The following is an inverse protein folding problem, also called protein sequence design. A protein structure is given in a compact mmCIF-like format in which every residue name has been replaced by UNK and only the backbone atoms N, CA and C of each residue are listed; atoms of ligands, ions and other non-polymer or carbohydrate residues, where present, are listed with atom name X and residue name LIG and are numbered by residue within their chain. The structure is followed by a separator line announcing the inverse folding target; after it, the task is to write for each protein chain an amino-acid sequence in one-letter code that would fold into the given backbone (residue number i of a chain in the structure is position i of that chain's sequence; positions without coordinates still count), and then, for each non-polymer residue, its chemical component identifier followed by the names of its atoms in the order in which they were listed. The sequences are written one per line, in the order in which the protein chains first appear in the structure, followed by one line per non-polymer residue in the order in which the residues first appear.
data_IF_775228637361
#
_entry.id   IF_775228637361
#
_cell.length_a   1.000
_cell.length_b   1.000
_cell.length_c   1.000
_cell.angle_alpha   90.00
_cell.angle_beta   90.00
_cell.angle_gamma   90.00
#
_symmetry.space_group_name_H-M   'P 1'
#
loop_
_entity.id
_entity.type
_entity.pdbx_description
1 polymer ?
#
# COMPACT_ATOMS: atom_id res chain seq x y z
N UNK A 1 -20.53 -19.62 -10.80
CA UNK A 1 -21.53 -19.80 -10.93
C UNK A 1 -22.77 -19.88 -10.47
N UNK A 2 -22.40 -17.73 -9.87
CA UNK A 2 -23.35 -17.10 -9.76
C UNK A 2 -24.19 -18.12 -7.75
N UNK A 3 -24.00 -18.91 -7.60
CA UNK A 3 -23.97 -19.08 -6.16
C UNK A 3 -23.37 -18.47 -5.25
N UNK A 4 -23.83 -18.35 -3.78
CA UNK A 4 -23.53 -16.92 -3.00
C UNK A 4 -23.55 -18.32 -2.02
N UNK A 5 -21.96 -18.99 -1.82
CA UNK A 5 -21.41 -19.89 -0.90
C UNK A 5 -20.63 -19.59 0.57
N UNK A 6 -20.37 -18.10 0.09
CA UNK A 6 -19.33 -17.35 0.94
C UNK A 6 -19.41 -15.96 1.82
N UNK A 7 -19.50 -15.51 2.79
CA UNK A 7 -19.56 -13.98 2.87
C UNK A 7 -18.82 -14.02 4.32
N UNK A 8 -18.49 -12.91 4.69
CA UNK A 8 -17.51 -12.16 5.71
C UNK A 8 -18.08 -11.91 6.77
N UNK A 9 -18.55 -11.69 8.01
CA UNK A 9 -18.52 -11.31 9.13
C UNK A 9 -17.33 -10.70 9.58
N UNK A 10 -18.12 -9.39 10.51
CA UNK A 10 -17.25 -8.74 11.30
C UNK A 10 -17.54 -8.85 12.61
N UNK A 11 -17.22 -9.69 13.75
CA UNK A 11 -17.75 -10.25 15.22
C UNK A 11 -16.70 -9.73 16.07
N UNK A 12 -17.02 -9.36 17.24
CA UNK A 12 -16.36 -8.47 18.18
C UNK A 12 -15.90 -6.94 17.99
N UNK A 13 -16.52 -6.70 16.97
CA UNK A 13 -15.73 -4.92 15.90
C UNK A 13 -14.41 -5.07 15.69
N UNK A 14 -13.48 -6.26 16.03
CA UNK A 14 -12.66 -6.76 15.05
C UNK A 14 -12.09 -7.52 14.73
N UNK A 15 -12.92 -8.92 14.64
CA UNK A 15 -11.83 -9.89 14.45
C UNK A 15 -13.14 -10.48 12.81
N UNK A 16 -12.63 -10.96 12.60
CA UNK A 16 -13.25 -11.53 10.47
C UNK A 16 -13.46 -12.86 10.66
N UNK A 17 -15.06 -13.12 10.12
CA UNK A 17 -15.08 -14.34 10.49
C UNK A 17 -15.66 -14.93 9.20
N UNK A 18 -14.90 -15.95 8.42
CA UNK A 18 -15.85 -16.19 7.47
C UNK A 18 -16.55 -17.33 7.56
N UNK A 19 -17.75 -16.79 6.67
CA UNK A 19 -19.14 -17.97 6.99
C UNK A 19 -19.09 -18.87 5.54
N UNK A 20 -19.32 -20.09 5.58
CA UNK A 20 -19.66 -21.18 4.78
C UNK A 20 -20.92 -22.17 4.79
N UNK A 21 -21.32 -22.05 3.64
CA UNK A 21 -22.20 -23.06 3.26
C UNK A 21 -22.34 -23.92 2.03
N UNK A 22 -22.65 -24.97 2.12
CA UNK A 22 -22.15 -25.97 0.90
C UNK A 22 -23.35 -25.86 -0.53
N UNK A 23 -24.31 -25.51 -0.21
CA UNK A 23 -25.51 -24.64 -1.22
C UNK A 23 -26.33 -23.75 -0.46
N UNK A 24 -27.72 -22.92 -1.44
CA UNK A 24 -27.83 -21.78 -1.12
C UNK A 24 -29.13 -22.37 -0.47
N UNK A 25 -29.47 -23.47 -0.37
CA UNK A 25 -30.15 -23.66 0.71
C UNK A 25 -30.32 -24.26 2.26
N UNK A 26 -29.00 -23.90 2.36
CA UNK A 26 -28.17 -24.41 3.92
C UNK A 26 -28.18 -22.79 4.22
N UNK A 27 -28.18 -22.93 5.55
CA UNK A 27 -27.42 -21.78 6.70
C UNK A 27 -26.30 -21.29 6.21
N UNK A 28 -25.91 -20.38 6.33
CA UNK A 28 -24.51 -19.78 6.70
C UNK A 28 -23.70 -20.91 8.17
N UNK A 29 -22.72 -21.08 8.25
CA UNK A 29 -21.92 -21.44 9.34
C UNK A 29 -20.62 -20.76 9.49
N UNK A 30 -20.17 -20.58 10.59
CA UNK A 30 -18.80 -19.98 10.92
C UNK A 30 -17.99 -21.42 10.47
N UNK A 31 -17.21 -20.88 9.60
CA UNK A 31 -15.52 -21.59 9.47
C UNK A 31 -14.33 -21.26 9.65
N UNK A 32 -13.89 -19.97 10.16
CA UNK A 32 -12.84 -19.66 10.49
C UNK A 32 -13.11 -18.12 10.90
N UNK A 33 -12.69 -17.96 12.49
CA UNK A 33 -12.11 -16.63 12.93
C UNK A 33 -11.16 -15.98 12.84
N UNK A 34 -10.72 -15.16 12.71
CA UNK A 34 -9.11 -14.15 12.76
C UNK A 34 -9.25 -13.18 13.50
N UNK A 35 -8.36 -13.00 13.84
CA UNK A 35 -8.34 -11.49 14.73
C UNK A 35 -7.71 -10.33 13.51
N UNK A 36 -7.44 -9.04 14.05
CA UNK A 36 -7.35 -8.03 13.20
C UNK A 36 -5.56 -8.26 12.79
N UNK A 37 -4.56 -9.20 12.87
CA UNK A 37 -3.51 -9.18 12.69
C UNK A 37 -3.47 -10.54 11.63
N UNK A 38 -4.38 -11.21 11.45
CA UNK A 38 -4.42 -12.48 10.25
C UNK A 38 -5.74 -11.91 9.26
N UNK A 39 -5.04 -12.09 7.76
CA UNK A 39 -5.93 -11.85 6.58
C UNK A 39 -6.46 -13.33 6.15
N UNK A 40 -7.51 -13.34 6.00
CA UNK A 40 -7.84 -14.46 4.68
C UNK A 40 -9.03 -13.77 4.11
N UNK A 41 -8.52 -13.70 2.63
CA UNK A 41 -9.82 -13.59 1.60
C UNK A 41 -9.65 -14.59 0.65
N UNK A 42 -10.82 -15.01 0.27
CA UNK A 42 -11.40 -15.79 -0.77
C UNK A 42 -11.59 -15.10 -1.86
N UNK A 43 -10.77 -14.94 -2.99
CA UNK A 43 -10.49 -14.78 -4.17
C UNK A 43 -11.65 -15.01 -5.17
N UNK A 44 -11.71 -16.49 -5.62
CA UNK A 44 -12.41 -17.56 -6.58
C UNK A 44 -12.63 -18.62 -5.99
N UNK A 45 -13.62 -19.58 -6.92
CA UNK A 45 -13.35 -21.11 -6.16
C UNK A 45 -12.24 -21.74 -7.93
N UNK A 46 -12.14 -22.71 -7.67
CA UNK A 46 -11.29 -23.88 -8.09
C UNK A 46 -12.98 -23.96 -9.38
N UNK A 47 -12.30 -24.44 -10.43
CA UNK A 47 -12.95 -24.87 -11.24
C UNK A 47 -14.09 -25.64 -11.20
N UNK A 48 -13.67 -27.10 -10.72
CA UNK A 48 -14.59 -27.77 -10.19
C UNK A 48 -15.70 -27.91 -8.87
N UNK A 49 -15.27 -26.23 -8.18
CA UNK A 49 -16.31 -25.76 -7.50
C UNK A 49 -15.62 -26.84 -5.31
N UNK A 50 -14.79 -27.13 -5.74
CA UNK A 50 -14.08 -27.51 -4.21
C UNK A 50 -13.31 -26.80 -3.14
N UNK A 51 -12.67 -26.24 -3.99
CA UNK A 51 -11.37 -25.36 -3.50
C UNK A 51 -12.03 -24.20 -3.66
N UNK A 52 -11.12 -23.43 -2.85
CA UNK A 52 -10.55 -21.28 -3.37
C UNK A 52 -9.41 -21.63 -3.01
N UNK A 53 -9.34 -20.56 -3.78
CA UNK A 53 -8.13 -19.69 -4.27
C UNK A 53 -8.40 -18.52 -2.66
N UNK A 54 -7.05 -18.56 -2.12
CA UNK A 54 -7.26 -17.36 -0.88
C UNK A 54 -5.77 -16.66 -0.97
N UNK A 55 -5.82 -16.12 -0.76
CA UNK A 55 -4.50 -14.64 0.13
C UNK A 55 -4.81 -14.54 1.76
N UNK A 56 -3.52 -15.30 2.59
CA UNK A 56 -3.95 -15.38 3.68
C UNK A 56 -2.22 -15.14 4.24
N UNK A 57 -2.28 -14.59 5.76
CA UNK A 57 -1.26 -14.87 6.27
C UNK A 57 -1.06 -15.71 7.08
N UNK A 58 -2.09 -16.02 7.65
CA UNK A 58 -2.44 -17.10 8.44
C UNK A 58 -0.98 -17.76 8.41
N UNK A 59 -0.41 -17.93 10.13
CA UNK A 59 1.12 -18.67 9.92
C UNK A 59 2.25 -18.27 9.63
N UNK A 60 2.36 -17.09 9.31
CA UNK A 60 3.15 -16.76 8.24
C UNK A 60 3.50 -15.20 8.62
N UNK A 61 4.73 -14.28 7.84
CA UNK A 61 4.95 -12.87 7.93
C UNK A 61 3.70 -12.46 6.94
N UNK A 62 4.25 -12.77 5.60
CA UNK A 62 3.84 -12.13 4.33
C UNK A 62 2.33 -13.04 3.93
N UNK A 63 1.43 -12.31 3.54
CA UNK A 63 0.44 -13.19 2.82
C UNK A 63 0.83 -13.12 1.64
N UNK A 64 0.16 -14.82 1.32
CA UNK A 64 0.48 -15.92 0.36
C UNK A 64 -0.67 -15.99 -0.76
N UNK A 65 -0.35 -16.38 -2.03
CA UNK A 65 -1.90 -16.91 -2.24
C UNK A 65 -1.88 -18.78 -2.54
N UNK A 66 -2.87 -19.20 -1.93
CA UNK A 66 -3.12 -20.46 -1.08
C UNK A 66 -4.32 -20.77 -2.08
N UNK A 67 -4.25 -22.27 -2.09
CA UNK A 67 -5.13 -23.37 -2.55
C UNK A 67 -6.26 -23.84 -0.95
N UNK A 68 -7.24 -23.37 -0.83
CA UNK A 68 -7.44 -23.44 0.66
C UNK A 68 -9.42 -24.24 0.51
N UNK A 69 -9.44 -25.52 1.50
CA UNK A 69 -10.71 -26.18 1.91
C UNK A 69 -11.90 -25.30 2.15
N UNK A 70 -12.83 -24.75 1.48
CA UNK A 70 -13.76 -23.52 2.26
C UNK A 70 -14.26 -24.03 3.11
N UNK A 71 -14.53 -25.16 3.21
CA UNK A 71 -15.65 -25.72 4.44
C UNK A 71 -15.11 -26.05 5.73
N UNK A 72 -13.32 -25.77 5.73
CA UNK A 72 -12.52 -26.01 6.62
C UNK A 72 -11.53 -24.54 7.28
N UNK A 73 -11.53 -23.85 6.37
CA UNK A 73 -10.39 -23.19 5.94
C UNK A 73 -9.15 -23.96 6.16
N UNK A 74 -8.88 -25.04 6.03
CA UNK A 74 -7.59 -26.06 6.14
C UNK A 74 -6.65 -25.52 4.54
N UNK A 75 -5.74 -24.78 4.61
CA UNK A 75 -4.59 -25.03 3.74
C UNK A 75 -4.13 -26.07 3.09
N UNK A 76 -4.36 -26.21 1.66
CA UNK A 76 -4.11 -27.72 1.31
C UNK A 76 -2.79 -27.19 0.62
N UNK A 77 -2.21 -26.14 -0.55
CA UNK A 77 -1.08 -25.58 -1.02
C UNK A 77 -0.67 -24.19 -0.82
N UNK A 78 0.48 -24.31 -0.68
CA UNK A 78 0.93 -22.63 -1.09
C UNK A 78 1.43 -22.39 -2.70
N UNK A 79 0.77 -22.04 -3.37
CA UNK A 79 0.47 -21.50 -5.06
C UNK A 79 1.68 -20.48 -4.91
N UNK A 80 1.81 -19.44 -4.21
CA UNK A 80 2.77 -18.55 -4.73
C UNK A 80 3.44 -17.90 -3.02
N UNK A 81 4.36 -17.12 -3.06
CA UNK A 81 5.01 -16.38 -1.88
C UNK A 81 5.94 -15.08 -2.82
N UNK A 82 5.90 -14.21 -1.61
CA UNK A 82 6.97 -13.10 -1.99
C UNK A 82 7.63 -13.13 -0.67
N UNK A 83 9.13 -12.63 -0.82
CA UNK A 83 9.59 -12.53 0.04
C UNK A 83 9.65 -11.17 0.85
N UNK A 84 9.18 -10.32 0.03
CA UNK A 84 10.02 -8.93 0.69
C UNK A 84 8.19 -8.31 0.52
N UNK A 85 7.00 -8.47 -0.09
CA UNK A 85 6.39 -7.74 -0.18
C UNK A 85 4.54 -9.14 -0.04
N UNK A 86 3.51 -8.51 0.95
CA UNK A 86 2.63 -9.01 0.58
C UNK A 86 1.88 -9.34 -0.73
N UNK A 87 1.24 -10.54 -0.91
CA UNK A 87 -0.06 -10.96 -2.44
C UNK A 87 -1.11 -9.88 -1.73
N UNK A 88 -1.40 -9.40 -2.88
CA UNK A 88 -2.80 -8.14 -2.71
C UNK A 88 -3.43 -8.43 -3.60
N UNK A 89 -2.80 -9.42 -5.00
CA UNK A 89 -3.89 -9.67 -5.87
C UNK A 89 -3.59 -10.63 -6.90
N UNK A 90 -4.88 -11.16 -7.49
CA UNK A 90 -5.16 -12.29 -8.33
C UNK A 90 -5.59 -12.00 -9.80
N UNK A 91 -4.87 -12.28 -10.93
CA UNK A 91 -5.19 -12.83 -12.22
C UNK A 91 -6.33 -13.76 -11.82
N UNK A 92 -7.33 -14.21 -12.59
CA UNK A 92 -7.86 -15.63 -13.28
C UNK A 92 -8.79 -15.34 -14.06
N UNK A 93 -8.80 -16.22 -15.41
CA UNK A 93 -9.83 -16.30 -16.58
C UNK A 93 -11.10 -17.41 -16.17
N UNK A 94 -11.88 -16.86 -16.33
CA UNK A 94 -13.55 -16.78 -16.23
C UNK A 94 -13.70 -18.01 -17.93
N UNK A 95 -13.08 -17.60 -18.79
CA UNK A 95 -12.91 -18.20 -20.14
C UNK A 95 -12.30 -19.56 -20.25
N UNK A 96 -10.96 -19.24 -19.32
CA UNK A 96 -9.75 -20.25 -19.65
C UNK A 96 -10.10 -21.49 -18.51
N UNK A 97 -11.05 -20.66 -17.37
CA UNK A 97 -11.58 -21.82 -15.51
C UNK A 97 -9.88 -22.17 -15.23
N UNK A 98 -8.79 -20.53 -15.44
CA UNK A 98 -7.69 -20.79 -14.93
C UNK A 98 -7.03 -20.22 -13.68
N UNK A 99 -6.36 -20.12 -12.94
CA UNK A 99 -5.41 -19.11 -12.25
C UNK A 99 -4.39 -18.69 -13.15
N UNK A 100 -4.62 -17.00 -13.75
CA UNK A 100 -3.62 -16.75 -14.94
C UNK A 100 -2.65 -15.98 -13.88
N UNK A 101 -2.20 -14.86 -12.96
CA UNK A 101 -0.58 -14.63 -12.28
C UNK A 101 -1.64 -14.11 -10.85
N UNK A 102 -0.56 -13.64 -10.45
CA UNK A 102 -0.40 -13.04 -8.70
C UNK A 102 0.44 -12.34 -8.82
N UNK A 103 -0.52 -11.07 -7.53
CA UNK A 103 0.82 -9.66 -7.73
C UNK A 103 0.90 -9.10 -6.53
N UNK A 104 1.53 -8.43 -6.50
CA UNK A 104 1.54 -7.72 -5.44
C UNK A 104 2.38 -5.96 -5.84
N UNK A 105 2.35 -5.13 -4.83
CA UNK A 105 2.64 -3.88 -5.03
C UNK A 105 4.68 -3.80 -4.43
N UNK A 106 5.00 -3.90 -5.57
CA UNK A 106 6.48 -3.54 -5.22
C UNK A 106 7.15 -2.12 -4.90
N UNK A 107 8.62 -1.94 -4.75
CA UNK A 107 8.90 -0.81 -4.45
C UNK A 107 8.67 0.26 -6.26
N UNK A 108 8.53 -0.51 -7.04
CA UNK A 108 8.45 0.59 -8.23
C UNK A 108 7.16 0.24 -9.11
N UNK A 109 6.16 0.38 -8.68
CA UNK A 109 5.30 -0.47 -9.92
C UNK A 109 4.71 -2.01 -9.50
N UNK A 110 3.90 -2.45 -9.74
CA UNK A 110 3.07 -4.00 -9.61
C UNK A 110 3.88 -4.84 -10.11
N UNK A 111 4.76 -5.80 -9.46
CA UNK A 111 5.28 -6.99 -9.28
C UNK A 111 4.23 -8.09 -9.93
N UNK A 112 4.80 -8.95 -11.00
CA UNK A 112 3.18 -9.78 -11.16
C UNK A 112 4.31 -11.44 -11.41
N UNK A 113 3.23 -12.28 -11.07
CA UNK A 113 4.07 -13.59 -11.63
C UNK A 113 2.95 -14.17 -12.13
N UNK A 114 2.87 -14.74 -13.30
CA UNK A 114 2.60 -15.86 -14.29
C UNK A 114 2.55 -17.07 -14.23
N UNK A 115 1.42 -18.04 -13.80
CA UNK A 115 1.02 -19.26 -14.09
C UNK A 115 0.78 -19.27 -16.01
N UNK A 116 0.57 -18.70 -16.63
CA UNK A 116 -0.10 -18.53 -17.77
C UNK A 116 1.00 -18.37 -18.56
N UNK A 117 1.75 -18.82 -19.76
CA UNK A 117 3.01 -18.08 -20.73
C UNK A 117 2.29 -17.51 -21.65
N UNK A 118 1.07 -17.80 -22.10
CA UNK A 118 0.55 -16.65 -23.12
C UNK A 118 0.36 -15.17 -22.59
N UNK A 119 -0.53 -15.47 -21.29
CA UNK A 119 -0.77 -13.73 -20.74
C UNK A 119 0.21 -13.63 -20.31
N UNK A 120 1.57 -14.30 -20.04
CA UNK A 120 2.79 -13.42 -19.74
C UNK A 120 3.49 -13.07 -20.70
N UNK A 121 3.26 -13.53 -21.84
CA UNK A 121 4.19 -13.33 -23.25
C UNK A 121 2.87 -11.74 -23.76
N UNK A 122 1.57 -11.73 -23.64
CA UNK A 122 0.69 -10.77 -24.20
C UNK A 122 1.48 -9.23 -22.68
N UNK A 123 1.58 -10.09 -21.97
CA UNK A 123 1.80 -8.77 -21.03
C UNK A 123 3.05 -7.94 -21.31
N UNK A 124 3.90 -8.45 -21.80
CA UNK A 124 5.75 -8.61 -22.38
C UNK A 124 5.02 -7.72 -23.48
N UNK A 125 4.84 -7.71 -24.51
CA UNK A 125 3.88 -6.77 -25.81
C UNK A 125 3.70 -5.80 -25.37
N UNK A 126 2.42 -5.37 -24.25
CA UNK A 126 2.00 -4.03 -23.36
C UNK A 126 3.04 -3.52 -23.16
N UNK A 127 4.10 -4.37 -22.41
CA UNK A 127 5.50 -3.25 -21.51
C UNK A 127 6.11 -2.79 -22.87
N UNK A 128 6.43 -3.72 -23.89
CA UNK A 128 7.22 -2.84 -24.86
C UNK A 128 6.40 -1.49 -25.55
N UNK A 129 5.24 -1.87 -25.94
CA UNK A 129 4.24 -0.77 -26.31
C UNK A 129 4.30 0.66 -25.37
N UNK A 130 4.48 0.40 -24.01
CA UNK A 130 3.50 1.15 -23.09
C UNK A 130 5.27 1.14 -22.23
N UNK A 131 6.55 1.62 -22.75
CA UNK A 131 7.42 1.36 -21.70
C UNK A 131 7.36 2.66 -20.44
N UNK A 132 8.14 2.55 -19.67
CA UNK A 132 8.48 3.05 -18.75
C UNK A 132 6.55 3.13 -18.11
N UNK A 133 5.59 2.82 -18.35
CA UNK A 133 4.42 3.04 -17.39
C UNK A 133 4.17 1.83 -16.28
N UNK A 134 3.35 1.93 -15.52
CA UNK A 134 2.67 0.44 -15.04
C UNK A 134 1.30 0.32 -15.76
N UNK A 135 1.15 -0.71 -15.85
CA UNK A 135 0.09 -1.36 -16.82
C UNK A 135 -0.98 -2.48 -15.92
N UNK A 136 -2.49 -1.85 -15.85
CA UNK A 136 -3.22 -2.93 -15.80
C UNK A 136 -4.20 -2.97 -16.12
N UNK A 137 -4.72 -4.24 -16.86
CA UNK A 137 -5.77 -5.00 -17.13
C UNK A 137 -6.89 -5.07 -16.51
N UNK A 138 -8.12 -3.38 -16.54
CA UNK A 138 -8.98 -3.13 -15.71
C UNK A 138 -10.14 -3.88 -15.97
N UNK A 139 -10.43 -4.08 -17.25
CA UNK A 139 -11.73 -5.12 -18.06
C UNK A 139 -11.76 -5.40 -18.92
N UNK A 140 -12.20 -6.47 -19.15
CA UNK A 140 -12.14 -7.25 -20.60
C UNK A 140 -13.19 -8.01 -21.20
N UNK A 141 -13.24 -8.60 -22.27
CA UNK A 141 -14.94 -8.83 -22.79
C UNK A 141 -14.69 -10.42 -22.48
N UNK A 142 -16.02 -10.85 -22.75
CA UNK A 142 -16.05 -12.48 -22.53
C UNK A 142 -15.58 -13.52 -23.05
N UNK A 143 -14.46 -13.08 -24.26
CA UNK A 143 -13.82 -13.57 -25.24
C UNK A 143 -12.21 -13.44 -24.74
N UNK A 144 -12.40 -12.57 -23.81
CA UNK A 144 -10.72 -12.35 -23.15
C UNK A 144 -9.48 -11.89 -24.89
N UNK A 145 -10.44 -11.00 -25.96
CA UNK A 145 -9.68 -10.71 -26.93
C UNK A 145 -9.40 -8.99 -27.02
N UNK A 146 -11.01 -8.00 -26.45
CA UNK A 146 -10.28 -7.22 -25.80
C UNK A 146 -10.52 -6.71 -24.77
N UNK A 147 -9.54 -5.92 -24.20
CA UNK A 147 -9.07 -5.59 -23.05
C UNK A 147 -9.12 -3.91 -23.05
N UNK A 148 -9.34 -3.25 -21.73
CA UNK A 148 -9.17 -2.00 -21.51
C UNK A 148 -7.83 -1.92 -20.45
N UNK A 149 -6.84 -1.25 -21.00
CA UNK A 149 -5.42 -0.77 -20.60
C UNK A 149 -5.57 0.08 -19.44
N UNK A 150 -5.33 0.26 -18.56
CA UNK A 150 -5.04 1.01 -17.74
C UNK A 150 -3.42 1.64 -17.87
N UNK A 151 -2.58 2.51 -18.16
CA UNK A 151 -1.33 2.47 -17.97
C UNK A 151 -1.08 4.49 -17.07
N UNK A 152 -0.08 3.90 -16.39
CA UNK A 152 -0.33 5.15 -14.91
C UNK A 152 1.48 5.25 -14.87
N UNK A 153 1.80 6.15 -14.62
CA UNK A 153 3.17 6.11 -13.99
C UNK A 153 3.37 7.46 -12.31
N UNK A 154 4.85 7.75 -12.62
CA UNK A 154 4.81 9.09 -11.53
C UNK A 154 4.86 10.27 -12.05
N UNK A 155 4.56 10.66 -13.21
CA UNK A 155 4.64 11.87 -14.23
C UNK A 155 3.16 11.79 -15.03
N UNK A 156 2.09 11.00 -14.80
CA UNK A 156 0.95 10.89 -15.49
C UNK A 156 -0.44 10.21 -15.08
N UNK A 157 -1.16 10.89 -14.32
CA UNK A 157 -2.47 10.29 -13.88
C UNK A 157 -3.03 9.11 -14.48
N UNK A 158 -2.04 8.64 -15.87
CA UNK A 158 -2.78 7.55 -16.54
C UNK A 158 -3.70 7.43 -18.06
N UNK A 159 -3.80 6.78 -18.70
CA UNK A 159 -4.13 7.19 -19.96
C UNK A 159 -4.95 5.37 -20.01
N UNK A 160 -6.36 5.54 -20.82
CA UNK A 160 -6.43 4.36 -20.85
C UNK A 160 -6.81 3.72 -22.24
N UNK A 161 -6.72 2.53 -22.89
CA UNK A 161 -6.41 2.06 -24.04
C UNK A 161 -7.50 1.21 -24.26
N UNK A 162 -7.82 0.82 -25.47
CA UNK A 162 -8.21 -0.78 -25.55
C UNK A 162 -7.26 -1.51 -26.26
N UNK A 163 -6.97 -2.99 -26.26
CA UNK A 163 -6.05 -3.54 -26.71
C UNK A 163 -6.38 -4.62 -27.03
N UNK A 164 -6.49 -5.03 -28.73
CA UNK A 164 -7.20 -6.14 -29.60
C UNK A 164 -6.06 -7.31 -29.41
N UNK A 165 -6.00 -8.66 -28.40
CA UNK A 165 -5.06 -9.09 -28.41
C UNK A 165 -4.65 -10.24 -29.66
N UNK A 166 -5.38 -10.26 -30.47
CA UNK A 166 -5.47 -11.16 -31.36
C UNK A 166 -4.66 -10.10 -32.61
N UNK A 167 -5.36 -9.01 -33.04
CA UNK A 167 -4.46 -8.55 -33.94
C UNK A 167 -3.11 -7.39 -33.10
N UNK A 168 -2.79 -7.73 -32.28
CA UNK A 168 -2.08 -7.15 -31.01
C UNK A 168 -1.83 -5.23 -31.38
N UNK A 169 -2.77 -5.05 -31.12
CA UNK A 169 -3.62 -3.59 -31.90
C UNK A 169 -3.99 -2.54 -30.40
N UNK A 170 -3.01 -1.54 -30.35
CA UNK A 170 -3.31 -0.72 -28.83
C UNK A 170 -3.83 0.51 -29.71
N UNK A 171 -4.98 1.13 -28.85
CA UNK A 171 -5.81 2.09 -29.36
C UNK A 171 -6.29 3.01 -28.44
N UNK A 172 -5.51 4.48 -27.84
CA UNK A 172 -5.63 5.18 -27.29
C UNK A 172 -7.12 5.29 -26.64
N UNK A 173 -8.19 5.35 -25.56
CA UNK A 173 -9.34 5.88 -25.59
C UNK A 173 -9.36 7.28 -25.14
N UNK A 174 -8.54 7.68 -23.84
CA UNK A 174 -8.93 8.74 -23.60
C UNK A 174 -7.44 8.93 -22.32
N UNK A 175 -7.19 10.56 -21.95
CA UNK A 175 -5.80 10.43 -21.13
C UNK A 175 -7.03 11.34 -19.60
N UNK A 176 -6.51 10.70 -18.38
CA UNK A 176 -7.49 10.82 -17.36
C UNK A 176 -7.82 12.33 -16.89
N UNK A 177 -6.04 12.80 -17.10
CA UNK A 177 -6.15 14.38 -17.14
C UNK A 177 -5.16 15.34 -18.05
N UNK A 178 -5.60 15.46 -19.38
CA UNK A 178 -5.02 15.92 -20.28
C UNK A 178 -4.52 17.36 -20.35
N UNK A 179 -5.04 17.83 -19.43
CA UNK A 179 -4.51 19.62 -19.06
C UNK A 179 -2.89 19.24 -18.16
N UNK A 180 -2.45 18.03 -17.42
CA UNK A 180 -1.72 17.60 -17.28
C UNK A 180 -0.12 17.36 -18.03
N UNK A 181 0.74 17.98 -18.57
CA UNK A 181 1.47 17.33 -19.66
C UNK A 181 2.81 16.64 -18.87
N UNK A 182 3.20 15.34 -19.36
CA UNK A 182 4.04 14.94 -18.45
C UNK A 182 5.60 15.55 -18.79
N UNK A 183 5.81 16.16 -19.29
CA UNK A 183 7.31 16.76 -19.42
C UNK A 183 7.46 17.80 -18.55
N UNK A 184 6.14 18.72 -18.19
CA UNK A 184 6.31 19.62 -16.62
C UNK A 184 6.48 18.71 -15.75
N UNK A 185 5.84 17.06 -15.39
CA UNK A 185 5.93 16.86 -14.00
C UNK A 185 7.30 16.08 -13.92
N UNK A 186 8.15 15.06 -13.07
CA UNK A 186 9.34 14.83 -12.39
C UNK A 186 9.16 13.66 -11.92
N UNK A 187 10.41 12.73 -12.36
CA UNK A 187 10.49 11.54 -12.08
C UNK A 187 10.04 11.36 -9.91
N UNK A 188 9.79 10.21 -9.66
CA UNK A 188 9.77 10.02 -8.62
C UNK A 188 10.31 8.57 -8.38
N UNK A 189 11.75 8.80 -7.58
CA UNK A 189 12.96 7.89 -7.09
C UNK A 189 13.02 7.05 -6.48
N UNK A 190 12.09 5.48 -6.42
CA UNK A 190 12.47 4.53 -5.25
C UNK A 190 13.67 4.76 -4.60
N UNK A 191 13.79 4.71 -3.35
CA UNK A 191 14.81 4.96 -2.01
C UNK A 191 15.01 4.20 -1.19
N UNK A 192 16.28 3.81 -0.42
CA UNK A 192 15.62 3.06 0.94
C UNK A 192 17.15 3.98 1.77
N UNK A 193 16.72 3.81 2.82
CA UNK A 193 17.75 4.04 3.74
C UNK A 193 17.19 3.21 5.25
N UNK A 194 18.55 2.89 5.66
CA UNK A 194 18.47 2.48 7.14
C UNK A 194 18.10 3.14 8.34
N UNK A 195 17.17 3.05 9.07
CA UNK A 195 17.25 3.37 10.51
C UNK A 195 18.13 3.31 11.39
N UNK A 196 18.13 4.43 12.37
CA UNK A 196 19.32 4.08 13.47
C UNK A 196 18.92 2.52 14.36
N UNK A 197 18.19 2.06 14.63
CA UNK A 197 18.33 0.94 15.01
C UNK A 197 18.39 -0.51 13.85
N UNK A 198 18.67 -0.42 12.94
CA UNK A 198 18.96 -1.41 11.61
C UNK A 198 17.76 -1.19 10.73
N UNK A 199 16.78 -0.96 11.61
CA UNK A 199 15.61 -1.17 10.09
C UNK A 199 15.53 -0.93 8.74
N UNK A 200 15.46 -1.39 7.56
CA UNK A 200 15.65 -0.82 6.40
C UNK A 200 13.89 -0.58 6.13
N UNK A 201 14.27 0.92 5.23
CA UNK A 201 12.97 1.71 5.27
C UNK A 201 12.56 2.02 3.76
N UNK A 202 12.03 1.42 2.83
CA UNK A 202 11.64 2.13 1.81
C UNK A 202 11.19 3.37 1.47
N UNK A 203 11.05 4.31 0.62
CA UNK A 203 10.49 5.24 0.37
C UNK A 203 10.52 6.14 -1.12
N UNK A 204 10.19 7.31 -1.02
CA UNK A 204 10.62 7.66 -2.55
C UNK A 204 10.88 9.37 -2.33
N UNK A 205 11.77 9.69 -3.34
CA UNK A 205 12.64 10.95 -3.52
C UNK A 205 12.30 11.30 -5.00
N UNK A 206 11.33 13.02 -4.55
CA UNK A 206 10.93 13.49 -5.69
C UNK A 206 11.56 14.48 -5.69
N UNK A 207 12.87 15.22 -6.97
CA UNK A 207 13.39 16.07 -6.93
C UNK A 207 12.68 17.00 -7.69
N UNK A 208 13.13 18.37 -7.56
CA UNK A 208 12.46 19.32 -8.39
C UNK A 208 13.38 19.19 -10.13
N UNK A 209 12.50 20.19 -10.79
CA UNK A 209 12.80 20.10 -12.50
C UNK A 209 14.30 20.97 -12.48
N UNK A 210 15.06 19.86 -13.49
CA UNK A 210 16.56 19.97 -13.68
C UNK A 210 17.58 19.20 -12.48
N UNK A 211 17.03 18.52 -11.35
CA UNK A 211 17.99 17.96 -10.52
C UNK A 211 17.86 16.32 -10.54
N UNK A 212 18.84 16.06 -11.05
CA UNK A 212 18.84 14.39 -10.63
C UNK A 212 19.72 13.29 -9.15
N UNK A 213 20.00 12.28 -9.23
CA UNK A 213 20.03 12.02 -7.94
C UNK A 213 21.62 12.07 -7.40
N UNK A 214 22.64 12.32 -8.75
CA UNK A 214 24.16 12.49 -9.22
C UNK A 214 23.95 14.51 -8.85
N UNK A 215 23.43 15.19 -9.30
CA UNK A 215 23.65 16.62 -9.38
C UNK A 215 22.65 17.01 -8.45
N UNK A 216 21.75 17.22 -7.14
CA UNK A 216 20.95 17.53 -6.42
C UNK A 216 21.98 18.10 -4.85
N UNK A 217 22.07 18.97 -4.44
CA UNK A 217 22.95 19.42 -3.66
C UNK A 217 21.73 20.85 -2.30
N UNK A 218 22.26 20.43 -1.91
CA UNK A 218 21.29 21.43 -0.49
C UNK A 218 20.12 22.06 -1.10
N UNK A 219 19.28 20.98 -1.56
CA UNK A 219 18.09 21.72 -1.82
C UNK A 219 16.66 21.76 -0.97
N UNK A 220 15.63 22.75 -0.34
CA UNK A 220 14.87 22.88 0.19
C UNK A 220 13.96 21.28 -0.19
N UNK A 221 13.72 20.80 1.37
CA UNK A 221 12.85 19.35 1.40
C UNK A 221 11.97 19.77 1.94
N UNK A 222 10.75 18.96 1.94
CA UNK A 222 9.64 18.72 2.21
C UNK A 222 9.52 17.25 2.44
N UNK A 223 9.36 16.95 3.70
CA UNK A 223 9.71 15.65 4.64
C UNK A 223 7.77 15.17 4.02
N UNK A 224 7.35 14.38 4.25
CA UNK A 224 5.51 14.04 3.68
C UNK A 224 5.32 12.76 4.36
N UNK A 225 5.23 12.67 5.49
CA UNK A 225 5.10 11.16 6.38
C UNK A 225 3.21 11.19 5.80
N UNK A 226 2.82 9.70 5.48
CA UNK A 226 1.53 9.32 4.72
C UNK A 226 0.88 9.07 6.15
N UNK A 227 -0.60 9.64 6.02
CA UNK A 227 -1.63 9.22 7.01
C UNK A 227 -2.08 7.65 7.16
N UNK A 228 -2.35 7.13 8.44
CA UNK A 228 -3.01 5.95 8.19
C UNK A 228 -2.72 5.92 9.57
N UNK A 229 -2.13 5.23 10.49
CA UNK A 229 -0.76 4.71 10.08
C UNK A 229 -0.47 3.34 9.01
N UNK A 230 -1.64 2.75 8.82
CA UNK A 230 -1.77 1.20 8.60
C UNK A 230 -2.33 1.54 6.88
N UNK A 231 -1.39 1.99 6.29
CA UNK A 231 -1.69 2.85 4.86
C UNK A 231 -0.02 2.39 4.09
N UNK A 232 0.19 2.91 2.98
CA UNK A 232 1.55 2.77 2.32
C UNK A 232 1.68 4.03 1.22
N UNK A 233 2.99 4.90 1.17
CA UNK A 233 3.02 5.60 -0.26
C UNK A 233 3.62 4.18 -1.31
N UNK A 234 3.09 4.74 -2.45
CA UNK A 234 3.43 3.69 -3.47
C UNK A 234 3.83 4.55 -5.01
N UNK A 235 4.57 3.94 -5.71
CA UNK A 235 5.30 4.43 -7.08
C UNK A 235 4.21 5.16 -7.71
N UNK A 236 4.13 6.31 -8.07
CA UNK A 236 3.14 6.50 -9.13
C UNK A 236 2.84 8.37 -9.07
N UNK A 237 2.20 8.74 -9.89
CA UNK A 237 1.72 9.98 -9.87
C UNK A 237 1.01 10.48 -8.61
N UNK A 238 1.69 11.43 -7.94
CA UNK A 238 0.85 11.67 -6.67
C UNK A 238 1.01 13.50 -6.98
N UNK A 239 -0.30 14.52 -6.92
CA UNK A 239 -0.56 15.48 -7.24
C UNK A 239 0.12 16.24 -6.44
N UNK A 240 -0.35 16.25 -5.07
CA UNK A 240 0.30 16.92 -4.00
C UNK A 240 1.99 17.19 -4.41
N UNK A 241 2.85 16.13 -4.38
CA UNK A 241 4.37 15.81 -3.94
C UNK A 241 4.62 16.64 -6.07
N UNK A 242 4.42 16.05 -7.23
CA UNK A 242 4.56 16.77 -7.55
C UNK A 242 4.30 18.65 -7.92
N UNK A 243 2.97 18.96 -7.43
CA UNK A 243 2.72 20.05 -7.31
C UNK A 243 4.23 20.72 -6.10
N UNK A 244 4.60 20.29 -5.29
CA UNK A 244 5.70 20.80 -4.43
C UNK A 244 7.22 20.94 -5.07
N UNK A 245 7.34 19.87 -5.64
CA UNK A 245 8.17 19.37 -6.65
C UNK A 245 8.77 20.53 -8.04
N UNK A 246 7.47 20.85 -8.42
CA UNK A 246 7.23 21.83 -9.24
C UNK A 246 7.49 23.48 -8.61
N UNK A 247 7.69 23.39 -7.70
CA UNK A 247 7.92 24.61 -6.92
C UNK A 247 9.29 24.51 -6.62
N UNK A 248 10.26 23.74 -6.54
CA UNK A 248 11.62 23.98 -6.03
C UNK A 248 12.09 23.48 -4.96
N UNK A 249 11.13 22.28 -4.40
CA UNK A 249 10.96 21.54 -3.60
C UNK A 249 11.78 19.74 -3.88
N UNK A 250 12.70 19.47 -3.11
CA UNK A 250 12.68 17.99 -2.83
C UNK A 250 11.67 17.36 -1.58
N UNK A 251 10.86 16.56 -2.24
CA UNK A 251 10.12 15.83 -1.77
C UNK A 251 10.02 14.15 -1.16
N UNK A 252 10.24 13.98 0.40
CA UNK A 252 10.53 13.13 0.72
C UNK A 252 9.73 12.31 1.36
N UNK A 253 9.50 11.20 0.43
CA UNK A 253 8.53 9.96 1.22
C UNK A 253 8.52 8.76 1.56
N UNK A 254 8.22 8.58 2.99
CA UNK A 254 8.45 7.17 3.23
C UNK A 254 7.62 6.27 4.37
N UNK A 255 7.75 4.42 4.02
CA UNK A 255 7.05 3.83 4.57
C UNK A 255 7.95 3.52 5.90
N UNK A 256 7.67 4.35 6.86
CA UNK A 256 8.31 3.82 7.68
C UNK A 256 7.20 2.57 8.84
N UNK A 257 7.86 1.61 9.65
CA UNK A 257 7.27 0.70 10.92
C UNK A 257 5.86 1.00 10.78
N UNK A 258 5.35 -0.02 10.87
CA UNK A 258 3.55 0.14 10.43
C UNK A 258 2.77 0.01 9.11
N UNK A 259 3.50 1.11 8.21
CA UNK A 259 3.21 0.57 7.05
C UNK A 259 2.67 -0.54 5.74
N UNK A 260 1.99 -0.80 5.46
CA UNK A 260 1.03 -2.15 4.95
C UNK A 260 1.97 -2.85 4.11
N UNK A 261 1.79 -3.79 3.50
CA UNK A 261 2.26 -4.42 2.61
C UNK A 261 3.51 -5.17 2.66
N UNK A 262 4.47 -4.96 3.76
CA UNK A 262 5.54 -5.30 4.20
C UNK A 262 5.75 -6.39 5.01
N UNK A 263 4.50 -6.92 4.90
CA UNK A 263 4.12 -8.18 6.27
C UNK A 263 3.90 -7.77 7.14
N UNK A 264 3.04 -8.77 7.80
CA UNK A 264 2.73 -8.39 9.60
C UNK A 264 3.86 -7.89 10.21
N UNK A 265 5.17 -8.58 10.31
CA UNK A 265 6.00 -8.17 11.51
C UNK A 265 6.38 -6.34 10.99
N UNK A 266 6.44 -5.68 9.86
CA UNK A 266 6.89 -4.98 9.64
C UNK A 266 5.69 -3.65 9.98
N UNK A 267 4.70 -4.25 9.92
CA UNK A 267 3.01 -3.86 10.56
C UNK A 267 3.03 -3.75 12.39
N UNK A 268 3.32 -4.81 12.94
CA UNK A 268 3.35 -5.03 14.06
C UNK A 268 4.49 -4.18 14.76
N UNK A 269 5.31 -4.07 14.23
CA UNK A 269 7.11 -3.25 14.66
C UNK A 269 6.30 -1.42 15.07
N UNK A 270 5.59 -1.26 14.59
CA UNK A 270 4.74 0.58 15.00
C UNK A 270 3.67 0.24 16.22
N UNK A 271 3.00 -0.81 16.84
CA UNK A 271 2.38 -1.08 17.43
C UNK A 271 3.19 -0.35 18.95
N UNK A 272 1.66 0.43 19.23
CA UNK A 272 2.25 1.66 20.68
C UNK A 272 3.99 2.20 20.50
N UNK A 273 4.22 2.72 18.87
CA UNK A 273 5.28 3.40 18.54
C UNK A 273 5.34 4.79 17.61
N UNK A 274 3.56 4.98 18.26
CA UNK A 274 3.32 6.66 18.09
C UNK A 274 4.54 7.79 18.93
N UNK A 275 5.37 8.39 17.64
CA UNK A 275 6.14 9.24 18.79
C UNK A 275 7.56 8.81 18.62
N UNK A 276 7.69 7.52 18.98
CA UNK A 276 8.63 6.77 19.37
C UNK A 276 9.71 5.88 17.70
N UNK A 277 9.34 4.66 17.58
CA UNK A 277 10.58 4.55 16.39
C UNK A 277 10.11 4.66 15.21
N UNK A 278 8.36 4.96 15.07
CA UNK A 278 8.16 5.31 13.82
C UNK A 278 8.68 6.59 13.57
N UNK A 279 8.17 7.63 14.76
CA UNK A 279 9.37 8.75 14.67
C UNK A 279 10.64 9.13 14.23
N UNK A 280 11.33 7.85 14.67
CA UNK A 280 12.47 8.21 14.39
C UNK A 280 12.91 7.21 12.75
N UNK A 281 12.17 6.57 12.41
CA UNK A 281 11.96 6.18 11.02
C UNK A 281 11.95 7.59 10.16
N UNK A 282 11.52 8.29 10.57
CA UNK A 282 11.18 10.00 9.69
C UNK A 282 12.07 10.60 9.80
N UNK A 283 12.77 10.85 11.19
CA UNK A 283 14.15 11.69 11.18
C UNK A 283 14.74 10.84 10.87
N UNK A 284 15.43 9.84 10.92
CA UNK A 284 16.29 9.18 9.93
C UNK A 284 16.67 9.39 8.61
N UNK A 285 15.40 9.34 8.03
CA UNK A 285 15.10 9.38 6.36
C UNK A 285 15.69 11.02 6.08
N UNK A 286 15.30 12.17 7.01
CA UNK A 286 15.82 13.18 6.67
C UNK A 286 17.10 13.80 7.49
N UNK A 287 17.86 13.11 8.16
CA UNK A 287 19.79 12.62 8.52
C UNK A 287 19.73 11.89 7.30
N UNK A 288 19.51 11.14 6.30
CA UNK A 288 19.68 10.85 5.50
C UNK A 288 20.08 11.80 4.15
N UNK A 289 19.23 12.20 3.93
CA UNK A 289 19.20 13.14 3.15
C UNK A 289 20.07 14.28 3.26
N UNK A 290 19.92 15.04 4.58
CA UNK A 290 21.13 15.97 4.82
C UNK A 290 22.70 15.02 5.05
N UNK A 291 23.11 14.06 5.02
CA UNK A 291 24.09 13.13 5.03
C UNK A 291 24.72 13.22 3.40
N UNK A 292 23.83 12.88 2.68
CA UNK A 292 24.49 12.77 1.20
C UNK A 292 24.30 14.16 0.37
N UNK A 293 24.06 15.23 0.90
CA UNK A 293 24.39 16.55 0.28
C UNK A 293 23.39 16.59 0.10
N UNK A 294 22.10 16.07 -0.46
CA UNK A 294 20.90 16.75 -0.87
C UNK A 294 19.82 17.91 -0.68
N UNK A 295 19.90 17.50 0.85
CA UNK A 295 18.73 18.52 2.07
C UNK A 295 19.68 19.65 1.92
N UNK A 296 19.54 21.18 2.33
CA UNK A 296 19.84 21.78 3.06
C UNK A 296 19.32 21.78 4.46
N UNK A 297 20.16 21.52 5.44
CA UNK A 297 19.69 21.32 7.00
C UNK A 297 18.89 22.51 7.64
N UNK A 298 18.94 23.96 7.22
CA UNK A 298 18.55 24.56 7.47
C UNK A 298 17.01 24.72 6.28
N UNK A 299 16.58 24.15 5.65
CA UNK A 299 15.45 24.17 4.72
C UNK A 299 14.41 23.05 4.65
N UNK A 300 14.45 22.49 5.82
CA UNK A 300 13.79 21.34 5.81
C UNK A 300 12.47 21.75 6.52
N UNK A 301 11.15 20.96 5.92
CA UNK A 301 10.28 21.31 6.22
C UNK A 301 9.03 19.95 6.53
N UNK A 302 8.67 19.54 7.73
CA UNK A 302 7.49 18.63 7.44
C UNK A 302 5.85 18.88 7.30
N UNK A 303 5.27 18.03 6.64
CA UNK A 303 3.89 18.30 6.13
C UNK A 303 3.28 17.03 6.20
N UNK A 304 2.17 17.07 7.02
CA UNK A 304 1.37 15.56 6.73
C UNK A 304 -0.08 15.67 7.15
N UNK A 305 -0.63 14.39 6.53
CA UNK A 305 -2.17 14.42 7.10
C UNK A 305 -2.63 13.40 7.82
N UNK A 306 -3.83 13.50 8.82
CA UNK A 306 -3.98 12.40 9.61
C UNK A 306 -2.80 12.09 10.77
N UNK A 307 -2.44 10.98 10.18
CA UNK A 307 -1.58 9.97 11.45
C UNK A 307 -0.28 11.16 10.29
N UNK A 308 -0.01 11.40 9.31
CA UNK A 308 1.09 12.31 8.86
C UNK A 308 1.12 13.71 9.76
N UNK A 309 0.43 14.73 10.09
CA UNK A 309 0.03 15.36 10.58
C UNK A 309 0.15 15.08 12.19
N UNK A 310 -0.44 13.91 13.05
CA UNK A 310 0.37 13.67 14.37
C UNK A 310 1.80 13.19 13.78
N UNK A 311 3.19 12.79 13.18
CA UNK A 311 4.28 12.68 13.17
C UNK A 311 4.69 14.27 12.60
N UNK A 312 4.34 15.01 11.90
CA UNK A 312 4.42 16.35 11.95
C UNK A 312 4.73 17.02 13.58
N UNK A 313 3.68 17.48 14.04
CA UNK A 313 3.78 17.62 15.18
C UNK A 313 4.99 16.84 16.10
N UNK A 314 4.93 15.76 16.15
CA UNK A 314 5.36 14.80 16.99
C UNK A 314 7.10 15.66 16.48
N UNK A 315 7.27 15.66 14.83
CA UNK A 315 8.54 16.06 14.66
C UNK A 315 9.07 17.34 15.03
N UNK A 316 8.66 18.40 15.47
CA UNK A 316 8.69 19.81 15.79
C UNK A 316 8.81 19.81 17.02
N UNK A 317 7.51 18.57 18.04
CA UNK A 317 8.08 18.67 19.33
C UNK A 317 9.02 18.32 19.94
N UNK A 318 9.82 16.65 19.35
CA UNK A 318 10.53 15.91 20.17
C UNK A 318 12.19 16.26 19.04
N UNK A 319 11.95 16.65 17.84
CA UNK A 319 13.45 17.09 17.11
C UNK A 319 12.81 19.03 16.67
N UNK A 320 12.63 19.87 17.10
CA UNK A 320 12.63 20.93 16.72
C UNK A 320 13.83 21.86 16.07
N UNK A 321 14.39 21.48 16.16
CA UNK A 321 16.17 21.85 15.77
C UNK A 321 16.11 21.40 14.17
N UNK A 322 14.92 20.05 13.71
CA UNK A 322 15.31 19.67 12.47
C UNK A 322 14.70 20.55 11.64
N UNK A 323 13.57 20.69 11.95
CA UNK A 323 12.13 21.82 11.26
C UNK A 323 12.86 23.12 11.19
N UNK A 324 13.02 23.42 9.99
CA UNK A 324 12.68 24.92 9.58
C UNK A 324 11.26 25.70 9.74
N UNK A 325 9.43 24.54 9.09
CA UNK A 325 8.39 24.61 9.47
C UNK A 325 8.02 23.19 9.41
N UNK A 326 6.29 23.88 9.56
CA UNK A 326 6.11 22.80 9.97
C UNK A 326 4.08 22.49 9.41
N UNK A 327 3.43 22.16 8.51
CA UNK A 327 2.33 21.82 8.35
C UNK A 327 1.69 20.62 8.72
N UNK A 328 0.60 20.90 9.79
CA UNK A 328 -0.07 19.83 10.32
C UNK A 328 -1.64 20.16 9.51
N UNK A 329 -1.72 18.98 8.86
CA UNK A 329 -2.95 19.04 8.19
C UNK A 329 -4.20 17.65 9.20
N UNK A 330 -4.85 18.41 9.92
CA UNK A 330 -5.94 17.19 10.72
C UNK A 330 -5.42 16.41 11.25
N UNK A 331 -4.45 16.53 11.81
CA UNK A 331 -3.31 15.59 12.95
C UNK A 331 -3.82 15.19 14.17
N UNK A 332 -3.72 14.24 14.54
CA UNK A 332 -3.84 13.83 15.92
C UNK A 332 -2.96 14.68 16.77
N UNK A 333 -3.82 15.81 17.94
CA UNK A 333 -2.45 16.53 18.16
C UNK A 333 -2.41 15.87 20.34
N UNK A 334 -3.60 14.70 20.70
CA UNK A 334 -3.11 14.26 21.95
C UNK A 334 -3.99 12.98 21.56
N UNK A 335 -3.21 11.75 22.01
CA UNK A 335 -3.73 10.34 22.17
C UNK A 335 -4.62 10.33 23.02
N UNK A 336 -4.98 10.73 24.06
CA UNK A 336 -5.99 10.60 25.06
C UNK A 336 -7.44 11.00 24.53
N UNK A 337 -7.56 12.78 23.63
CA UNK A 337 -8.79 13.20 22.97
C UNK A 337 -8.76 12.17 22.33
N UNK A 338 -7.71 11.92 21.26
CA UNK A 338 -8.12 11.03 20.14
C UNK A 338 -9.18 9.86 20.52
N UNK A 339 -8.81 9.00 21.19
CA UNK A 339 -9.11 7.55 22.02
C UNK A 339 -10.53 8.01 22.66
N UNK A 340 -10.81 9.62 23.50
CA UNK A 340 -12.36 9.95 24.00
C UNK A 340 -13.10 10.27 22.53
N UNK A 341 -12.58 10.66 21.28
CA UNK A 341 -13.22 11.16 20.53
C UNK A 341 -13.55 10.07 19.03
N UNK A 342 -13.43 8.97 19.28
CA UNK A 342 -13.42 7.98 18.55
C UNK A 342 -15.10 8.00 18.21
N UNK A 343 -15.83 8.45 16.38
CA UNK A 343 -17.13 8.10 16.48
C UNK A 343 -17.63 7.00 16.92
N UNK A 344 -18.58 6.52 17.30
CA UNK A 344 -19.70 5.28 17.14
C UNK A 344 -19.92 4.91 16.85
N UNK A 345 -19.60 4.84 15.39
CA UNK A 345 -19.15 3.79 14.27
C UNK A 345 -17.58 3.17 14.51
N UNK A 346 -17.06 3.98 15.08
CA UNK A 346 -15.41 3.03 14.89
C UNK A 346 -15.05 2.37 16.39
N UNK A 347 -16.18 2.72 17.58
CA UNK A 347 -16.14 2.24 18.98
C UNK A 347 -15.80 0.88 18.88
N UNK A 348 -17.00 -0.21 17.88
CA UNK A 348 -16.39 -1.53 17.64
C UNK A 348 -14.47 -1.77 17.65
N UNK A 349 -14.01 -1.11 16.94
CA UNK A 349 -12.49 -0.55 16.54
C UNK A 349 -11.69 -0.74 17.73
N UNK A 350 -12.12 -0.05 19.09
CA UNK A 350 -12.07 0.41 20.29
C UNK A 350 -10.23 -0.43 20.89
N UNK A 351 -10.85 -1.66 20.94
CA UNK A 351 -9.91 -2.68 21.41
C UNK A 351 -8.55 -2.94 20.20
N UNK A 352 -8.69 -2.74 19.23
CA UNK A 352 -7.69 -3.16 18.14
C UNK A 352 -6.78 -1.59 18.57
N UNK A 353 -7.69 -0.31 18.73
CA UNK A 353 -7.07 0.71 18.70
C UNK A 353 -5.76 1.00 19.88
N UNK A 354 -6.60 0.36 21.42
CA UNK A 354 -5.58 -0.10 22.75
C UNK A 354 -4.55 -0.74 22.08
N UNK A 355 -4.80 -1.91 21.45
CA UNK A 355 -3.05 -2.53 20.98
C UNK A 355 -2.60 -2.02 20.21
N UNK A 356 -3.07 -1.14 19.23
CA UNK A 356 -2.34 -0.78 17.47
C UNK A 356 -1.28 0.63 18.34
N UNK A 357 -2.43 1.54 19.20
CA UNK A 357 -1.78 2.86 19.67
C UNK A 357 -1.38 3.06 21.21
N UNK A 358 -2.40 2.98 21.82
CA UNK A 358 -2.26 2.63 23.65
C UNK A 358 -3.43 2.65 24.18
N UNK A 359 -3.38 2.37 25.17
CA UNK A 359 -4.57 2.04 26.41
C UNK A 359 -4.81 2.72 26.75
N UNK A 360 -5.61 3.92 26.94
CA UNK A 360 -5.61 4.99 28.21
C UNK A 360 -5.26 5.05 29.44
N UNK A 361 -5.59 3.73 29.62
CA UNK A 361 -5.42 3.24 30.74
C UNK A 361 -3.89 2.63 31.52
N UNK A 362 -4.18 1.70 30.56
CA UNK A 362 -2.81 0.41 31.09
C UNK A 362 -1.65 1.39 30.44
N UNK A 363 -1.81 2.32 29.14
CA UNK A 363 -0.10 2.80 28.68
C UNK A 363 -0.25 4.28 28.74
N UNK A 364 -0.92 4.75 30.04
CA UNK A 364 -1.28 6.25 30.33
C UNK A 364 -0.29 6.92 30.47
N UNK A 365 1.61 6.37 30.88
CA UNK A 365 2.47 7.18 31.05
C UNK A 365 3.58 7.29 29.40
N UNK A 366 3.20 6.20 28.93
CA UNK A 366 3.53 6.30 27.56
C UNK A 366 2.62 7.43 26.93
N UNK A 367 1.25 7.16 26.62
CA UNK A 367 0.76 8.09 26.13
C UNK A 367 0.47 9.42 26.12
N UNK A 368 1.23 9.86 27.85
CA UNK A 368 1.38 10.92 28.32
C UNK A 368 2.39 11.38 27.92
N UNK A 369 3.76 10.96 27.38
CA UNK A 369 4.90 11.34 27.20
C UNK A 369 4.82 11.43 25.12
N UNK A 370 4.06 10.97 24.60
CA UNK A 370 4.09 10.78 22.96
C UNK A 370 2.59 11.61 22.62
#
# INVERSE_FOLDING_TARGET
NGKLRVALAIVDGVNTQILYRETEEQPFRPVLTTNFKETVSFATFTPDNKMVYALTNIGRDKTALVLMDPATCEEKEVLYTNDKYDISGLGYSELKKKLISVSCTGHKGTIRHYFDKNEEAIRTKLEQKLEGYDINTTSEDKSENIRIIYAGGDRTYGTYYTYNVKEDKLTKIADLAPWIKEEDMVPMHPITYTSRDGLTIEGYLTLPKGYTMENAKNLPVVVNPHGGPWARDSWGYNPEVQFLANRGYAVLQMNFRASTGYGRKFTELGYKQWGQTMQNDITDGVEWLIKKGIADPKRVAIYGGSYGGYATLAGVTFTPDLYACAIDYVGVSNLFTFMQTIPPYWKPLLDMMYEMVGDPVKDKEMMEKY
#
